data_IF_368796957704
#
_entry.id   IF_368796957704
#
_cell.length_a   1.000
_cell.length_b   1.000
_cell.length_c   1.000
_cell.angle_alpha   90.00
_cell.angle_beta   90.00
_cell.angle_gamma   90.00
#
_symmetry.space_group_name_H-M   'P 1'
#
loop_
_entity.id
_entity.type
_entity.pdbx_description
1 polymer ?
#
# COMPACT_ATOMS: atom_id res chain seq x y z
N UNK A 1 -13.76 -10.43 3.61
CA UNK A 1 -12.45 -11.42 2.95
C UNK A 1 -11.57 -11.00 3.64
N UNK A 2 -11.17 -9.59 3.20
CA UNK A 2 -9.93 -8.87 3.93
C UNK A 2 -10.58 -7.64 4.34
N UNK A 3 -10.36 -6.87 5.52
CA UNK A 3 -10.06 -5.07 5.18
C UNK A 3 -8.96 -4.59 4.74
N UNK A 4 -9.14 -3.69 3.80
CA UNK A 4 -7.83 -2.93 3.70
C UNK A 4 -7.35 -1.66 4.55
N UNK A 5 -6.53 -1.81 5.22
CA UNK A 5 -5.75 -1.13 5.88
C UNK A 5 -4.99 0.21 5.09
N UNK A 6 -4.03 -0.31 4.35
CA UNK A 6 -3.60 0.66 3.53
C UNK A 6 -3.36 -0.10 2.27
N UNK A 7 -3.14 1.05 1.11
CA UNK A 7 -2.65 0.64 -0.01
C UNK A 7 -1.56 1.61 -1.28
N UNK A 8 -0.84 1.17 -2.07
CA UNK A 8 -0.24 2.03 -2.64
C UNK A 8 0.10 0.94 -4.06
N UNK A 9 -0.59 1.57 -5.20
CA UNK A 9 -0.29 1.41 -6.83
C UNK A 9 0.73 2.13 -7.50
N UNK A 10 1.90 1.83 -7.53
CA UNK A 10 2.81 2.02 -8.30
C UNK A 10 2.86 1.38 -9.82
N UNK A 11 3.74 2.56 -10.97
CA UNK A 11 3.42 2.22 -12.26
C UNK A 11 3.55 0.57 -12.41
N UNK A 12 4.31 0.08 -12.18
CA UNK A 12 5.19 -1.58 -12.22
C UNK A 12 4.50 -2.34 -10.87
N UNK A 13 3.92 -2.31 -10.18
CA UNK A 13 3.38 -3.09 -9.16
C UNK A 13 2.72 -2.58 -8.05
N UNK A 14 2.18 -3.03 -6.81
CA UNK A 14 1.38 -2.72 -6.25
C UNK A 14 1.18 -3.17 -4.66
N UNK A 15 1.35 -2.55 -3.89
CA UNK A 15 1.77 -2.59 -2.17
C UNK A 15 0.23 -2.58 -1.31
N UNK A 16 0.05 -3.62 -0.27
CA UNK A 16 -1.02 -3.35 0.38
C UNK A 16 -1.00 -4.04 1.68
N UNK A 17 -1.23 -3.25 2.63
CA UNK A 17 -1.21 -3.99 4.22
C UNK A 17 -3.17 -4.35 4.26
N UNK A 18 -3.13 -5.48 4.55
CA UNK A 18 -4.25 -6.25 4.50
C UNK A 18 -4.79 -6.76 6.08
N UNK A 19 -6.04 -7.02 6.84
CA UNK A 19 -6.07 -7.91 7.86
C UNK A 19 -7.31 -8.76 7.32
N UNK A 20 -6.50 -10.27 7.28
CA UNK A 20 -7.65 -11.32 7.48
C UNK A 20 -8.86 -11.39 8.01
N UNK A 21 -10.22 -11.46 7.54
CA UNK A 21 -11.18 -11.38 7.77
C UNK A 21 -11.81 -12.92 8.43
N UNK A 22 -11.50 -13.94 7.49
CA UNK A 22 -11.87 -14.94 7.03
C UNK A 22 -10.26 -15.62 6.63
N UNK A 23 -9.95 -16.97 6.87
CA UNK A 23 -9.18 -18.05 6.43
C UNK A 23 -8.93 -17.97 4.98
N UNK A 24 -7.94 -18.05 4.59
CA UNK A 24 -7.74 -18.05 3.14
C UNK A 24 -8.58 -16.37 2.22
N UNK A 25 -8.36 -15.59 3.16
CA UNK A 25 -9.51 -14.47 2.59
C UNK A 25 -8.34 -13.23 2.28
N UNK A 26 -6.96 -12.82 2.36
CA UNK A 26 -6.38 -12.60 1.58
C UNK A 26 -5.54 -12.86 -0.08
N UNK A 27 -5.46 -14.35 0.36
CA UNK A 27 -5.21 -15.29 -1.27
C UNK A 27 -6.51 -14.79 -2.09
N UNK A 28 -7.46 -14.95 -1.85
CA UNK A 28 -8.66 -14.95 -2.99
C UNK A 28 -9.09 -13.69 -3.23
N UNK A 29 -8.62 -12.65 -2.33
CA UNK A 29 -8.30 -11.50 -2.39
C UNK A 29 -8.15 -10.35 -3.27
N UNK A 30 -5.93 -10.99 -3.20
CA UNK A 30 -5.90 -10.55 -4.80
C UNK A 30 -5.88 -11.28 -5.90
N UNK A 31 -6.13 -13.07 -5.82
CA UNK A 31 -6.41 -13.44 -6.88
C UNK A 31 -7.92 -12.64 -7.49
N UNK A 32 -8.67 -12.01 -7.33
CA UNK A 32 -9.86 -11.48 -7.93
C UNK A 32 -9.35 -10.33 -7.94
N UNK A 33 -8.56 -9.60 -7.51
CA UNK A 33 -8.18 -8.03 -8.33
C UNK A 33 -6.96 -8.55 -9.30
N UNK A 34 -6.11 -9.11 -9.50
CA UNK A 34 -4.86 -9.53 -10.09
C UNK A 34 -6.10 -10.11 -11.36
N UNK A 35 -6.69 -10.77 -11.50
CA UNK A 35 -7.38 -11.83 -12.45
C UNK A 35 -8.27 -10.83 -12.90
N UNK A 36 -9.15 -10.30 -12.33
CA UNK A 36 -9.85 -8.78 -13.20
C UNK A 36 -9.36 -7.84 -13.76
N UNK A 37 -7.86 -7.66 -13.05
CA UNK A 37 -7.38 -6.04 -13.31
C UNK A 37 -6.67 -6.80 -14.91
N UNK A 38 -6.15 -7.79 -14.88
CA UNK A 38 -5.32 -8.28 -16.30
C UNK A 38 -6.40 -8.26 -17.45
N UNK A 39 -7.40 -9.50 -16.93
CA UNK A 39 -8.70 -9.66 -18.06
C UNK A 39 -8.86 -8.02 -18.63
N UNK A 40 -9.31 -7.13 -17.63
CA UNK A 40 -10.04 -5.22 -17.82
C UNK A 40 -8.94 -5.24 -19.11
N UNK A 41 -7.17 -5.67 -18.59
CA UNK A 41 -6.58 -4.83 -18.97
C UNK A 41 -6.25 -5.40 -20.45
N UNK A 42 -6.11 -6.43 -20.71
CA UNK A 42 -5.99 -7.33 -22.24
C UNK A 42 -7.16 -6.90 -23.22
N UNK A 43 -8.25 -7.00 -22.59
CA UNK A 43 -9.82 -6.51 -23.70
C UNK A 43 -9.34 -5.35 -23.91
N UNK A 44 -8.87 -4.90 -23.14
CA UNK A 44 -8.80 -2.83 -23.47
C UNK A 44 -7.98 -2.66 -24.67
N UNK A 45 -6.45 -3.58 -24.13
CA UNK A 45 -5.67 -3.16 -25.24
C UNK A 45 -5.47 -4.36 -26.11
N UNK A 46 -6.54 -4.72 -26.47
CA UNK A 46 -5.75 -5.92 -27.28
C UNK A 46 -5.11 -7.07 -27.25
N UNK A 47 -4.90 -7.63 -26.25
CA UNK A 47 -3.90 -8.04 -25.63
C UNK A 47 -4.01 -9.59 -25.09
N UNK A 48 -3.22 -10.31 -25.67
CA UNK A 48 -3.08 -11.95 -24.53
C UNK A 48 -1.83 -12.20 -23.87
N UNK A 49 -2.40 -12.93 -22.81
CA UNK A 49 -1.43 -13.74 -21.64
C UNK A 49 -1.04 -12.89 -20.41
N UNK A 50 -0.08 -13.25 -19.64
CA UNK A 50 -0.17 -12.80 -18.39
C UNK A 50 -0.01 -11.67 -18.37
N UNK A 51 -0.63 -10.52 -17.21
CA UNK A 51 -0.07 -9.05 -17.07
C UNK A 51 0.74 -9.01 -16.06
N UNK A 52 0.32 -9.39 -14.73
CA UNK A 52 1.48 -9.61 -13.49
C UNK A 52 2.26 -10.47 -13.74
N UNK A 53 3.41 -10.46 -13.34
CA UNK A 53 4.39 -11.33 -12.91
C UNK A 53 4.96 -11.98 -11.46
N UNK A 54 5.15 -13.20 -11.92
CA UNK A 54 5.10 -14.06 -10.45
C UNK A 54 4.00 -14.02 -9.60
N UNK A 55 3.93 -14.90 -8.22
CA UNK A 55 2.74 -15.12 -7.08
C UNK A 55 3.15 -13.85 -6.13
N UNK A 56 2.11 -13.38 -5.98
CA UNK A 56 2.41 -12.72 -4.67
C UNK A 56 2.89 -13.00 -3.61
N UNK A 57 3.61 -11.82 -2.37
CA UNK A 57 4.57 -12.13 -1.67
C UNK A 57 3.79 -11.84 -0.37
N UNK A 58 3.77 -11.95 0.40
CA UNK A 58 3.40 -12.01 1.94
C UNK A 58 4.10 -11.63 3.18
N UNK A 59 4.00 -10.90 3.92
CA UNK A 59 4.99 -10.86 5.51
C UNK A 59 3.92 -10.79 6.58
N UNK A 60 4.03 -11.86 7.48
CA UNK A 60 2.78 -11.35 8.68
C UNK A 60 3.59 -10.20 9.45
N UNK A 61 2.78 -9.58 10.27
CA UNK A 61 2.93 -8.68 10.94
C UNK A 61 2.73 -8.60 12.41
N UNK A 62 3.78 -8.85 13.25
CA UNK A 62 3.77 -9.66 14.44
C UNK A 62 3.72 -8.04 15.49
N UNK A 63 3.99 -7.00 15.12
CA UNK A 63 3.79 -5.93 16.56
C UNK A 63 3.18 -4.64 15.56
N UNK A 64 2.24 -4.01 16.42
CA UNK A 64 1.99 -2.46 16.46
C UNK A 64 3.16 -1.90 15.91
N UNK A 65 4.39 -1.69 16.14
CA UNK A 65 5.40 -1.19 15.53
C UNK A 65 5.79 -1.05 14.02
N UNK A 66 5.60 -2.55 13.76
CA UNK A 66 6.28 -3.01 12.18
C UNK A 66 4.70 -2.55 11.51
N UNK A 67 3.46 -2.65 12.24
CA UNK A 67 2.17 -2.32 11.46
C UNK A 67 2.36 -0.94 11.11
N UNK A 68 2.74 0.15 11.85
CA UNK A 68 3.10 1.67 12.05
C UNK A 68 3.95 1.33 10.58
N UNK A 69 5.51 1.04 10.50
CA UNK A 69 6.35 1.47 9.97
C UNK A 69 6.10 0.63 8.35
N UNK A 70 5.23 -0.53 8.46
CA UNK A 70 4.65 -1.06 6.86
C UNK A 70 3.64 -0.37 6.56
N UNK A 71 2.85 0.18 6.96
CA UNK A 71 1.71 1.68 6.76
C UNK A 71 2.43 2.63 6.39
N UNK A 72 3.38 3.48 7.01
CA UNK A 72 3.89 3.99 6.33
C UNK A 72 4.71 4.26 4.98
N UNK A 73 5.77 2.87 5.02
CA UNK A 73 6.72 2.81 4.02
C UNK A 73 5.09 2.69 2.51
N UNK A 74 4.50 1.90 2.69
CA UNK A 74 3.49 1.86 1.66
C UNK A 74 2.62 2.94 1.22
N UNK A 75 2.45 3.97 1.95
CA UNK A 75 2.18 5.57 2.08
C UNK A 75 3.73 6.51 1.45
N UNK A 76 5.16 6.50 1.71
CA UNK A 76 5.97 6.88 1.17
C UNK A 76 6.62 6.08 -0.25
N UNK A 77 5.95 5.07 -0.73
CA UNK A 77 6.18 4.14 -1.85
C UNK A 77 6.29 4.75 -3.26
N UNK A 78 5.65 6.46 -3.56
CA UNK A 78 6.04 6.91 -4.81
C UNK A 78 6.68 7.93 -4.62
N UNK A 79 6.95 8.71 -3.50
CA UNK A 79 8.14 9.35 -2.98
C UNK A 79 9.27 8.48 -3.45
N UNK A 80 9.59 7.23 -2.51
CA UNK A 80 11.03 6.58 -2.66
C UNK A 80 10.89 6.05 -3.71
N UNK A 81 9.89 5.43 -4.92
CA UNK A 81 10.25 5.42 -6.25
C UNK A 81 10.41 6.31 -7.52
N UNK A 82 10.42 7.58 -7.27
CA UNK A 82 10.35 8.51 -7.82
C UNK A 82 9.42 8.87 -8.58
N UNK A 83 8.22 8.46 -8.53
CA UNK A 83 6.91 8.77 -9.02
C UNK A 83 6.27 10.22 -8.28
N UNK A 84 6.12 10.15 -7.09
CA UNK A 84 5.72 12.48 -7.04
C UNK A 84 6.72 12.49 -6.53
N UNK A 85 6.62 14.07 -6.07
CA UNK A 85 7.23 14.54 -4.97
C UNK A 85 6.01 15.05 -4.13
N UNK A 86 4.99 14.82 -4.13
CA UNK A 86 3.79 15.44 -3.46
C UNK A 86 2.71 13.94 -3.20
N UNK A 87 3.04 13.83 -1.90
CA UNK A 87 2.15 12.53 -1.36
C UNK A 87 0.30 12.73 -1.28
N UNK A 88 0.14 13.79 -0.94
CA UNK A 88 -1.07 14.65 -0.68
C UNK A 88 -1.99 14.58 -2.42
N UNK A 89 -1.38 14.85 -3.53
CA UNK A 89 -1.36 14.65 -4.50
C UNK A 89 -1.64 13.27 -5.52
N UNK A 90 -0.73 12.38 -4.92
CA UNK A 90 -0.89 11.38 -5.49
C UNK A 90 -1.94 9.92 -5.40
N UNK A 91 -3.65 10.40 -6.24
CA UNK A 91 -4.29 9.74 -5.92
C UNK A 91 -4.27 8.34 -5.80
N UNK A 92 -3.37 7.47 -6.18
CA UNK A 92 -2.97 6.24 -6.54
C UNK A 92 -2.74 5.29 -5.70
N UNK A 93 -3.21 6.04 -4.16
CA UNK A 93 -1.99 5.77 -2.56
C UNK A 93 -3.23 5.87 -1.78
N UNK A 94 -3.59 5.02 -0.29
CA UNK A 94 -4.10 5.34 0.67
C UNK A 94 -4.45 6.57 1.69
N UNK A 95 -2.62 7.29 1.23
CA UNK A 95 -2.35 8.27 1.89
C UNK A 95 -3.22 10.08 2.16
N UNK A 96 -3.42 9.98 0.85
CA UNK A 96 -4.84 11.19 0.76
C UNK A 96 -6.25 10.89 2.05
N UNK A 97 -6.72 9.14 1.89
CA UNK A 97 -7.40 9.30 3.17
C UNK A 97 -7.59 9.33 4.27
N UNK A 98 -6.23 9.16 4.70
CA UNK A 98 -5.59 9.23 6.21
C UNK A 98 -5.63 10.59 6.47
N UNK A 99 -5.16 11.56 5.70
CA UNK A 99 -5.00 13.07 5.69
C UNK A 99 -6.43 13.62 5.68
N UNK A 100 -7.54 13.03 5.14
CA UNK A 100 -8.72 13.49 4.39
C UNK A 100 -9.07 14.38 3.46
N UNK A 101 -7.92 14.02 2.89
CA UNK A 101 -8.55 15.14 1.45
C UNK A 101 -9.15 14.37 0.37
N UNK A 102 -9.47 12.96 0.62
CA UNK A 102 -10.92 12.30 -0.04
C UNK A 102 -12.04 11.58 1.02
N UNK A 103 -13.08 12.00 0.62
CA UNK A 103 -13.87 11.76 1.80
C UNK A 103 -14.98 9.92 1.23
N UNK A 104 -14.25 9.79 0.26
CA UNK A 104 -14.60 8.35 -0.49
C UNK A 104 -13.60 7.15 -0.09
N UNK A 105 -13.77 6.78 1.10
CA UNK A 105 -12.57 5.86 2.05
C UNK A 105 -12.46 4.18 1.86
N UNK A 106 -11.93 3.54 1.71
CA UNK A 106 -12.38 2.29 1.20
C UNK A 106 -10.92 1.83 2.84
N UNK A 107 -10.62 2.07 3.14
CA UNK A 107 -9.54 1.72 3.93
C UNK A 107 -10.05 2.12 5.20
N UNK A 108 -9.77 0.70 6.44
CA UNK A 108 -10.17 0.95 7.59
C UNK A 108 -8.96 1.19 8.69
N UNK A 109 -9.00 2.20 8.73
CA UNK A 109 -7.73 3.12 9.15
C UNK A 109 -7.40 3.90 10.92
N UNK A 110 -8.40 3.31 11.06
CA UNK A 110 -8.39 3.57 12.97
C UNK A 110 -7.44 2.28 13.02
N UNK A 111 -7.31 1.07 12.82
CA UNK A 111 -6.23 0.49 13.34
C UNK A 111 -4.56 0.90 13.30
N UNK A 112 -4.56 1.80 12.81
CA UNK A 112 -3.13 2.87 12.43
C UNK A 112 -3.53 4.10 13.25
N UNK A 113 -4.35 5.27 12.72
CA UNK A 113 -4.75 6.07 13.29
C UNK A 113 -5.19 6.60 14.63
N UNK A 114 -5.44 5.34 15.59
CA UNK A 114 -6.35 5.28 17.26
C UNK A 114 -4.48 5.35 17.54
N UNK A 115 -3.38 5.01 17.14
CA UNK A 115 -1.99 4.72 17.59
C UNK A 115 -1.47 6.23 17.74
N UNK A 116 -2.10 7.01 17.33
CA UNK A 116 -1.56 8.52 17.17
C UNK A 116 -2.68 9.20 17.98
N UNK A 117 -2.24 11.10 18.79
CA UNK A 117 -3.53 11.58 19.39
C UNK A 117 -3.95 12.26 18.24
N UNK A 118 -3.53 12.63 17.40
CA UNK A 118 -4.04 13.60 16.07
C UNK A 118 -3.47 12.59 14.45
N UNK A 119 -4.53 13.75 13.97
CA UNK A 119 -4.25 12.71 12.30
C UNK A 119 -2.92 13.78 12.15
N UNK A 120 -2.72 15.26 12.48
CA UNK A 120 -1.71 15.97 11.92
C UNK A 120 -0.06 15.09 12.69
N UNK A 121 0.02 14.19 14.05
CA UNK A 121 0.81 13.24 14.30
C UNK A 121 1.32 12.15 13.56
N UNK A 122 0.38 12.03 13.16
CA UNK A 122 0.33 10.41 11.89
C UNK A 122 1.24 11.13 11.07
N UNK A 123 0.49 12.51 10.23
CA UNK A 123 1.30 13.09 9.03
C UNK A 123 2.51 13.63 9.48
N UNK A 124 3.15 14.09 10.42
CA UNK A 124 4.33 14.56 10.87
C UNK A 124 5.22 12.83 10.91
N UNK A 125 4.37 12.18 11.25
CA UNK A 125 5.28 10.49 11.44
C UNK A 125 5.63 10.20 10.13
N UNK A 126 4.71 10.14 9.02
CA UNK A 126 5.09 9.70 7.34
C UNK A 126 6.06 10.96 7.46
N UNK A 127 6.18 12.03 7.12
CA UNK A 127 6.73 12.87 6.37
C UNK A 127 8.27 13.15 7.21
N UNK A 128 8.55 12.45 8.49
CA UNK A 128 9.57 12.97 8.82
C UNK A 128 10.66 11.98 8.81
N UNK A 129 9.86 10.71 7.95
CA UNK A 129 10.69 9.68 7.02
C UNK A 129 11.34 9.42 5.35
N UNK A 130 10.31 10.58 4.81
CA UNK A 130 10.80 10.99 3.59
C UNK A 130 12.25 11.01 3.28
N UNK A 131 13.04 12.47 4.00
CA UNK A 131 14.50 12.13 3.86
C UNK A 131 15.74 11.13 4.17
N UNK A 132 14.84 10.10 4.89
CA UNK A 132 15.38 9.13 5.22
C UNK A 132 15.23 7.97 3.99
N UNK A 133 14.10 7.90 4.01
CA UNK A 133 13.45 6.68 2.78
C UNK A 133 14.21 6.91 1.74
N UNK A 134 14.17 8.00 1.26
CA UNK A 134 15.03 8.75 0.03
C UNK A 134 16.57 8.80 -0.02
N UNK A 135 16.98 8.51 1.38
CA UNK A 135 18.29 7.89 1.77
C UNK A 135 19.20 6.39 1.61
N UNK A 136 18.14 5.81 2.11
CA UNK A 136 18.50 4.58 2.74
C UNK A 136 17.45 3.34 2.45
N UNK A 137 18.50 2.66 1.46
CA UNK A 137 17.81 1.40 1.32
C UNK A 137 17.68 0.16 2.48
N UNK A 138 17.43 0.90 3.48
CA UNK A 138 17.92 0.42 4.68
C UNK A 138 16.20 -0.47 5.49
N UNK A 139 15.33 0.18 4.83
CA UNK A 139 13.78 0.00 5.13
C UNK A 139 13.46 -1.99 4.29
N UNK A 140 14.32 -1.74 2.81
CA UNK A 140 13.86 -2.81 1.75
C UNK A 140 14.20 -4.49 1.91
N UNK A 141 14.98 -4.33 3.39
CA UNK A 141 14.81 -6.22 3.85
C UNK A 141 13.76 -6.10 4.68
N UNK A 142 12.58 -5.35 5.12
CA UNK A 142 11.81 -5.76 5.92
C UNK A 142 10.66 -5.86 5.22
N UNK A 143 10.98 -5.84 3.62
CA UNK A 143 10.13 -5.39 2.92
C UNK A 143 10.20 -6.59 1.24
N UNK A 144 8.70 -6.65 0.47
CA UNK A 144 8.40 -7.95 -0.36
C UNK A 144 9.22 -7.36 -1.99
N UNK A 145 9.38 -5.87 -2.10
CA UNK A 145 10.53 -5.21 -3.76
C UNK A 145 11.44 -6.10 -4.31
N UNK A 146 11.95 -7.14 -3.49
CA UNK A 146 12.60 -7.73 -4.37
C UNK A 146 11.95 -8.69 -5.12
N UNK A 147 12.13 -8.92 -6.71
CA UNK A 147 12.42 -9.81 -7.31
C UNK A 147 12.22 -8.66 -9.10
#
# INVERSE_FOLDING_TARGET
MVDIISYCFMPNHFHFLLKQVRDGGISEFISKISNSYTKYFNIKNDRIGPLLQGDFKAVHIESNEQLLHVGRYIHLNPVIGFVTKDLELYKWSSYPEYIDLIKDSICEKEIILSQFETKNDYKQFVLNHVDYAQKHDQVKHLLLDFE
#
